data_IF_098321331367
#
_entry.id   IF_098321331367
#
_cell.length_a   1.000
_cell.length_b   1.000
_cell.length_c   1.000
_cell.angle_alpha   90.00
_cell.angle_beta   90.00
_cell.angle_gamma   90.00
#
_symmetry.space_group_name_H-M   'P 1'
#
loop_
_entity.id
_entity.type
_entity.pdbx_description
1 polymer ?
#
# COMPACT_ATOMS: atom_id res chain seq x y z
N UNK A 1 -6.05 -8.42 3.78
CA UNK A 1 -4.44 -8.44 3.43
C UNK A 1 -3.52 -9.19 4.33
N UNK A 2 -4.29 -9.42 5.82
CA UNK A 2 -3.25 -10.41 7.05
C UNK A 2 -2.02 -10.72 6.59
N UNK A 3 -1.60 -11.65 5.83
CA UNK A 3 -0.72 -12.84 5.35
C UNK A 3 0.35 -12.20 4.50
N UNK A 4 -0.19 -10.65 4.14
CA UNK A 4 0.77 -10.55 3.08
C UNK A 4 1.89 -9.55 3.72
N UNK A 5 1.88 -9.56 5.18
CA UNK A 5 2.96 -9.15 6.17
C UNK A 5 4.08 -9.72 6.37
N UNK A 6 3.84 -11.00 6.80
CA UNK A 6 4.53 -12.07 7.02
C UNK A 6 5.45 -12.93 5.28
N UNK A 7 4.48 -13.05 4.31
CA UNK A 7 5.17 -13.53 2.86
C UNK A 7 5.85 -11.97 2.31
N UNK A 8 5.97 -10.87 2.89
CA UNK A 8 6.69 -9.36 2.34
C UNK A 8 8.21 -9.87 3.57
N UNK A 9 7.91 -10.04 4.69
CA UNK A 9 9.19 -10.41 5.87
C UNK A 9 10.36 -11.51 5.02
N UNK A 10 9.65 -12.61 4.20
CA UNK A 10 10.22 -13.47 3.79
C UNK A 10 11.10 -12.77 2.58
N UNK A 11 10.15 -12.23 1.42
CA UNK A 11 10.66 -11.88 0.05
C UNK A 11 11.55 -11.19 0.31
N UNK A 12 11.21 -9.80 1.30
CA UNK A 12 12.08 -8.57 1.64
C UNK A 12 13.00 -8.81 2.27
N UNK A 13 13.57 -10.23 2.56
CA UNK A 13 15.05 -10.48 3.84
C UNK A 13 15.87 -10.11 3.56
N UNK A 14 16.67 -9.83 2.25
CA UNK A 14 18.10 -9.58 1.69
C UNK A 14 17.56 -7.83 1.33
N UNK A 15 16.38 -7.21 0.92
CA UNK A 15 16.47 -5.94 0.29
C UNK A 15 14.88 -5.80 0.10
N UNK A 16 14.45 -4.78 0.97
CA UNK A 16 13.23 -3.93 0.62
C UNK A 16 12.33 -4.31 -1.13
N UNK A 17 11.51 -5.02 -0.92
CA UNK A 17 11.05 -4.96 -2.35
C UNK A 17 9.80 -3.53 -2.73
N UNK A 18 9.86 -3.66 -3.92
CA UNK A 18 8.43 -2.26 -4.63
C UNK A 18 7.35 -3.29 -4.34
N UNK A 19 5.88 -2.91 -4.76
CA UNK A 19 4.71 -3.33 -4.69
C UNK A 19 3.74 -2.56 -5.55
N UNK A 20 3.06 -3.71 -6.40
CA UNK A 20 1.99 -2.87 -6.87
C UNK A 20 0.65 -3.52 -6.15
N UNK A 21 -0.22 -2.93 -5.65
CA UNK A 21 -1.23 -3.15 -4.71
C UNK A 21 -2.23 -2.63 -5.41
N UNK A 22 -3.82 -3.57 -5.78
CA UNK A 22 -4.67 -3.35 -6.41
C UNK A 22 -5.72 -3.37 -5.64
N UNK A 23 -6.67 -2.25 -4.69
CA UNK A 23 -7.17 -2.53 -3.45
C UNK A 23 -7.99 -1.73 -3.82
N UNK A 24 -9.45 -1.45 -2.88
CA UNK A 24 -10.04 -0.38 -2.29
C UNK A 24 -9.65 0.96 -1.35
N UNK A 25 -8.97 0.05 -0.65
CA UNK A 25 -7.97 0.64 0.51
C UNK A 25 -6.59 0.24 0.69
N UNK A 26 -5.89 1.21 0.89
CA UNK A 26 -4.82 1.16 1.33
C UNK A 26 -3.48 -0.02 2.22
N UNK A 27 -4.29 -0.15 2.67
CA UNK A 27 -4.23 -0.85 4.19
C UNK A 27 -2.81 -0.78 5.01
N UNK A 28 -2.63 0.82 5.24
CA UNK A 28 -1.80 0.75 5.85
C UNK A 28 -2.12 1.91 7.12
N UNK A 29 -3.21 1.39 7.51
CA UNK A 29 -3.34 1.98 8.77
C UNK A 29 -2.79 1.98 10.06
N UNK A 30 -2.96 2.52 11.12
CA UNK A 30 -2.13 2.30 12.72
C UNK A 30 -2.95 1.12 13.34
N UNK A 31 -3.00 1.12 14.58
CA UNK A 31 -3.36 0.27 15.96
C UNK A 31 -4.86 0.34 15.51
N UNK A 32 -5.14 -1.15 15.40
CA UNK A 32 -7.02 -0.90 15.74
C UNK A 32 -6.97 -2.02 16.66
N UNK A 33 -7.58 -1.88 18.03
CA UNK A 33 -8.50 -2.90 18.98
C UNK A 33 -6.83 -3.48 19.63
N UNK A 34 -5.99 -2.37 20.23
CA UNK A 34 -4.71 -2.58 20.92
C UNK A 34 -3.86 -3.42 20.35
N UNK A 35 -4.34 -4.00 18.60
CA UNK A 35 -3.22 -4.35 18.10
C UNK A 35 -3.03 -3.74 16.80
N UNK A 36 -1.32 -4.12 16.13
CA UNK A 36 -1.07 -3.53 15.28
C UNK A 36 -1.24 -4.57 13.62
N UNK A 37 -1.48 -6.02 14.19
CA UNK A 37 -1.58 -7.26 13.53
C UNK A 37 -3.19 -7.12 12.96
N UNK A 38 -3.71 -6.51 11.73
CA UNK A 38 -5.49 -6.65 11.34
C UNK A 38 -5.24 -6.53 10.03
N UNK A 39 -6.46 -6.58 9.22
CA UNK A 39 -6.11 -6.76 7.83
C UNK A 39 -5.61 -5.44 6.95
N UNK A 40 -6.19 -3.96 7.35
CA UNK A 40 -5.47 -2.85 7.09
C UNK A 40 -4.86 -2.26 7.63
N UNK A 41 -3.55 -2.93 8.03
CA UNK A 41 -2.51 -2.57 8.64
C UNK A 41 -0.80 -2.89 8.17
N UNK A 42 -1.32 -4.27 6.93
CA UNK A 42 0.23 -5.33 6.79
C UNK A 42 0.77 -4.20 5.74
N UNK A 43 0.64 -3.30 5.24
CA UNK A 43 1.81 -2.68 4.26
C UNK A 43 2.46 -1.60 5.26
N UNK A 44 1.98 -1.06 6.49
CA UNK A 44 2.73 -0.30 7.22
C UNK A 44 3.43 -0.95 7.96
N UNK A 45 3.10 -2.12 8.65
CA UNK A 45 4.23 -3.08 9.19
C UNK A 45 5.07 -3.36 8.34
N UNK A 46 4.95 -3.69 6.79
CA UNK A 46 6.01 -4.37 6.27
C UNK A 46 6.89 -2.89 6.03
N UNK A 47 6.82 -2.26 5.81
CA UNK A 47 7.31 -0.73 5.71
C UNK A 47 8.29 -0.67 7.33
N UNK A 48 7.36 -0.44 7.94
CA UNK A 48 8.15 -0.19 9.51
C UNK A 48 9.62 -1.29 9.79
N UNK A 49 9.04 -2.35 9.00
CA UNK A 49 9.75 -3.84 9.81
C UNK A 49 11.35 -3.74 8.50
N UNK A 50 11.06 -2.77 7.23
CA UNK A 50 12.07 -2.40 6.69
C UNK A 50 12.34 -3.36 5.44
N UNK A 51 11.28 -4.08 5.10
CA UNK A 51 10.98 -4.92 3.93
C UNK A 51 9.98 -4.97 2.43
N UNK A 52 9.47 -3.61 2.76
CA UNK A 52 8.73 -2.92 1.75
C UNK A 52 9.28 -1.52 1.31
N UNK A 53 9.53 -0.90 0.28
CA UNK A 53 10.07 0.21 0.00
C UNK A 53 9.01 0.77 -0.37
N UNK A 54 8.30 2.20 0.59
CA UNK A 54 7.13 2.98 0.26
C UNK A 54 7.21 3.69 -1.46
N UNK A 55 8.58 3.99 -1.60
CA UNK A 55 8.63 4.97 -3.10
C UNK A 55 8.51 4.31 -4.11
N UNK A 56 9.19 3.15 -4.06
CA UNK A 56 8.48 1.65 -5.19
C UNK A 56 7.15 1.25 -4.67
N UNK A 57 6.43 1.68 -3.92
CA UNK A 57 4.89 1.15 -3.96
C UNK A 57 3.79 1.85 -4.56
N UNK A 58 2.82 1.59 -4.93
CA UNK A 58 1.71 2.00 -5.81
C UNK A 58 0.77 1.64 -5.45
N UNK A 59 -0.36 2.50 -4.93
CA UNK A 59 -1.50 1.28 -4.89
C UNK A 59 -2.85 1.67 -5.16
N UNK A 60 -3.80 1.27 -5.89
CA UNK A 60 -4.72 1.26 -7.11
C UNK A 60 -6.05 0.88 -6.77
N UNK A 61 -6.88 1.96 -7.19
CA UNK A 61 -8.04 1.67 -7.28
C UNK A 61 -9.09 2.33 -5.80
N UNK A 62 -8.02 2.83 -5.03
CA UNK A 62 -8.63 3.48 -3.37
C UNK A 62 -9.97 4.13 -3.60
N UNK A 63 -10.28 4.28 -2.76
CA UNK A 63 -11.75 4.47 -2.65
C UNK A 63 -12.59 4.40 -1.37
N UNK A 64 -13.12 4.92 -1.33
CA UNK A 64 -14.64 4.97 0.31
C UNK A 64 -14.37 6.04 1.31
N UNK A 65 -15.20 6.16 2.61
CA UNK A 65 -14.86 7.10 3.59
C UNK A 65 -13.58 6.95 4.68
N UNK A 66 -12.86 5.86 3.81
CA UNK A 66 -11.98 5.73 5.58
C UNK A 66 -10.61 6.27 4.85
N UNK A 67 -10.23 7.76 4.13
CA UNK A 67 -9.42 8.23 3.50
C UNK A 67 -8.33 8.57 5.01
N UNK A 68 -9.07 8.99 5.71
CA UNK A 68 -8.11 9.30 6.86
C UNK A 68 -7.69 8.51 7.83
N UNK A 69 -7.58 7.09 7.16
CA UNK A 69 -6.90 5.89 7.97
C UNK A 69 -6.03 5.70 7.06
N UNK A 70 -5.36 6.31 5.95
CA UNK A 70 -4.33 6.03 4.88
C UNK A 70 -3.13 6.82 4.92
N UNK A 71 -3.45 8.08 5.91
CA UNK A 71 -2.21 9.36 5.90
C UNK A 71 -0.43 8.77 5.82
N UNK A 72 -0.50 7.46 6.74
CA UNK A 72 0.96 6.78 6.60
C UNK A 72 1.75 6.58 4.40
N UNK A 73 0.16 6.32 3.85
CA UNK A 73 0.72 5.68 2.61
C UNK A 73 1.23 6.88 2.05
N UNK A 74 0.69 8.65 1.79
CA UNK A 74 0.98 9.68 1.59
C UNK A 74 2.78 10.17 2.01
N UNK A 75 2.87 10.37 3.40
CA UNK A 75 3.58 10.23 4.87
C UNK A 75 5.34 9.65 4.54
N UNK A 76 4.47 8.11 3.91
CA UNK A 76 6.20 6.96 3.46
C UNK A 76 5.90 7.30 1.95
N UNK A 77 5.72 8.49 1.32
CA UNK A 77 5.62 8.48 -0.01
C UNK A 77 5.96 7.32 -0.87
N UNK A 78 4.46 6.71 -0.59
CA UNK A 78 4.02 5.70 -1.49
C UNK A 78 2.95 6.41 -2.39
N UNK A 79 3.18 6.09 -3.92
CA UNK A 79 2.05 6.90 -5.00
C UNK A 79 0.24 5.95 -4.74
N UNK A 80 -0.75 7.30 -4.17
CA UNK A 80 -1.85 6.56 -4.08
C UNK A 80 -3.01 6.93 -5.56
N UNK A 81 -3.42 6.13 -6.19
CA UNK A 81 -4.36 6.29 -7.18
C UNK A 81 -5.85 6.03 -6.70
N UNK A 82 -6.54 6.68 -6.73
CA UNK A 82 -7.89 6.75 -6.78
C UNK A 82 -8.80 6.35 -7.81
N UNK A 83 -10.19 5.93 -7.33
CA UNK A 83 -10.75 5.11 -8.45
C UNK A 83 -10.91 5.41 -9.12
N UNK A 84 -11.48 6.92 -8.82
CA UNK A 84 -11.78 8.17 -10.19
C UNK A 84 -10.81 8.30 -11.54
N UNK A 85 -9.53 8.19 -10.41
CA UNK A 85 -8.32 8.33 -11.36
C UNK A 85 -8.19 7.41 -12.63
N UNK A 86 -8.66 6.31 -11.90
CA UNK A 86 -8.35 5.14 -13.14
C UNK A 86 -9.29 5.42 -14.34
N UNK A 87 -10.15 5.66 -13.80
CA UNK A 87 -11.29 5.78 -15.16
C UNK A 87 -10.62 7.28 -16.21
N UNK A 88 -10.69 8.20 -14.95
CA UNK A 88 -9.81 9.25 -16.11
C UNK A 88 -9.26 8.92 -16.77
N UNK A 89 -8.04 8.34 -16.19
CA UNK A 89 -6.50 8.15 -17.00
C UNK A 89 -6.86 7.47 -17.83
N UNK A 90 -7.38 6.19 -17.71
CA UNK A 90 -7.54 5.01 -18.82
C UNK A 90 -6.56 3.94 -18.46
N UNK A 91 -6.99 2.93 -18.22
CA UNK A 91 -5.33 1.25 -17.75
C UNK A 91 -4.24 1.95 -18.46
N UNK A 92 -3.88 2.12 -19.44
CA UNK A 92 -2.87 2.28 -20.54
C UNK A 92 -1.75 3.57 -19.20
N UNK A 93 -2.55 4.29 -18.95
CA UNK A 93 -1.45 5.51 -18.06
C UNK A 93 -1.31 4.72 -16.81
N UNK A 94 -2.30 4.31 -16.01
CA UNK A 94 -2.34 3.45 -14.64
C UNK A 94 -0.78 2.42 -14.90
N UNK A 95 -0.51 1.60 -16.09
CA UNK A 95 0.27 0.62 -15.89
C UNK A 95 1.56 1.42 -16.53
N UNK A 96 1.74 2.56 -16.90
CA UNK A 96 2.80 3.58 -17.53
C UNK A 96 3.27 3.98 -15.76
N UNK A 97 2.19 4.44 -14.91
CA UNK A 97 2.99 5.12 -13.72
C UNK A 97 3.22 3.80 -13.00
N UNK A 98 2.65 2.25 -12.89
CA UNK A 98 2.88 1.38 -12.03
C UNK A 98 4.19 0.89 -12.42
N UNK A 99 5.19 1.54 -13.62
CA UNK A 99 6.50 0.55 -13.89
C UNK A 99 7.45 1.60 -13.38
N UNK A 100 7.13 3.14 -13.12
CA UNK A 100 8.14 4.21 -12.92
C UNK A 100 8.62 3.44 -11.45
#
# INVERSE_FOLDING_TARGET
>A
HSISHPILKAVGKKAPVGMIHIDAHCDTSGLFDLTKFHHGGPFRNAVLDGVLDPSRTIQIGIRGAAEYLWEFSYESGMTVVHAEEVTGLGIPAIIEKARE
#
